data_IF_285268381189
#
_entry.id   IF_285268381189
#
_cell.length_a   1.000
_cell.length_b   1.000
_cell.length_c   1.000
_cell.angle_alpha   90.00
_cell.angle_beta   90.00
_cell.angle_gamma   90.00
#
_symmetry.space_group_name_H-M   'P 1'
#
loop_
_entity.id
_entity.type
_entity.pdbx_description
1 polymer ?
#
# COMPACT_ATOMS: atom_id res chain seq x y z
N UNK A 1 -54.11 3.60 17.36
CA UNK A 1 -53.07 4.58 17.46
C UNK A 1 -52.25 4.40 19.19
N UNK A 2 -50.86 4.57 19.20
CA UNK A 2 -50.10 3.98 20.10
C UNK A 2 -50.70 4.98 21.50
N UNK A 3 -51.04 6.18 21.49
CA UNK A 3 -51.01 7.14 21.81
C UNK A 3 -52.41 8.12 22.97
N UNK A 4 -53.33 7.74 22.09
CA UNK A 4 -54.52 7.51 22.32
C UNK A 4 -56.05 6.28 22.62
N UNK A 5 -56.18 5.96 23.71
CA UNK A 5 -57.36 5.37 24.05
C UNK A 5 -58.48 5.67 23.93
N UNK A 6 -59.73 5.30 23.27
CA UNK A 6 -60.97 5.54 22.36
C UNK A 6 -61.85 4.90 24.16
N UNK A 7 -63.11 6.00 23.69
CA UNK A 7 -63.78 5.11 25.03
C UNK A 7 -65.15 5.95 24.39
N UNK A 8 -66.37 5.01 23.57
CA UNK A 8 -65.84 3.27 23.52
C UNK A 8 -65.11 2.88 22.57
N UNK A 9 -64.66 1.53 23.06
CA UNK A 9 -63.26 0.96 22.49
C UNK A 9 -63.90 0.83 20.88
N UNK A 10 -65.16 0.54 20.31
CA UNK A 10 -66.12 0.45 19.47
C UNK A 10 -67.37 0.91 19.73
N UNK A 11 -68.61 0.75 18.87
CA UNK A 11 -69.68 1.49 18.75
C UNK A 11 -70.30 0.17 17.20
N UNK A 12 -71.19 -0.23 17.55
CA UNK A 12 -71.71 -0.69 16.45
C UNK A 12 -73.22 -0.14 16.47
N UNK A 13 -73.29 0.14 14.91
CA UNK A 13 -73.92 1.83 14.27
C UNK A 13 -75.58 0.90 13.69
N UNK A 14 -76.14 0.97 13.92
CA UNK A 14 -77.85 0.54 12.90
C UNK A 14 -77.74 1.93 11.85
N UNK A 15 -77.50 1.68 10.53
CA UNK A 15 -78.22 2.83 9.84
C UNK A 15 -79.45 3.06 9.27
N UNK A 16 -80.20 3.36 9.15
CA UNK A 16 -81.62 3.59 8.64
C UNK A 16 -81.49 4.37 7.12
N UNK A 17 -82.29 4.05 6.68
CA UNK A 17 -83.00 5.51 5.66
C UNK A 17 -82.86 6.72 5.52
N UNK A 18 -82.57 7.09 5.94
CA UNK A 18 -82.82 9.01 6.05
C UNK A 18 -82.23 9.53 7.34
N UNK A 19 -81.58 8.07 7.82
CA UNK A 19 -81.41 8.91 9.52
C UNK A 19 -79.46 9.44 10.21
N UNK A 20 -79.59 10.34 10.29
CA UNK A 20 -78.33 10.88 11.02
C UNK A 20 -77.87 10.12 12.05
N UNK A 21 -76.91 9.14 12.57
CA UNK A 21 -76.64 9.35 13.94
C UNK A 21 -75.33 9.10 14.43
N UNK A 22 -75.40 10.09 15.23
CA UNK A 22 -74.25 11.48 15.86
C UNK A 22 -73.81 10.20 17.18
N UNK A 23 -72.38 9.85 16.93
CA UNK A 23 -71.73 8.78 18.01
C UNK A 23 -70.45 9.96 18.33
N UNK A 24 -70.88 9.86 19.91
CA UNK A 24 -69.53 10.67 20.63
C UNK A 24 -68.21 9.33 20.64
N UNK A 25 -67.22 9.67 20.57
CA UNK A 25 -65.80 9.17 20.92
C UNK A 25 -64.81 10.44 21.72
N UNK A 26 -64.83 9.49 22.95
CA UNK A 26 -63.47 10.35 24.17
C UNK A 26 -62.39 9.92 24.06
N UNK A 27 -61.51 10.74 23.18
CA UNK A 27 -60.08 10.07 23.35
C UNK A 27 -59.73 10.37 24.35
N UNK A 28 -59.09 9.50 25.29
CA UNK A 28 -58.10 9.61 26.54
C UNK A 28 -56.79 9.56 25.99
N UNK A 29 -55.93 10.51 26.17
CA UNK A 29 -54.39 9.88 26.16
C UNK A 29 -53.84 9.11 27.09
N UNK A 30 -52.87 8.43 26.74
CA UNK A 30 -52.46 7.33 27.42
C UNK A 30 -51.45 6.74 27.19
N UNK A 31 -50.52 7.52 26.36
CA UNK A 31 -48.97 7.60 26.07
C UNK A 31 -48.53 8.92 25.59
N UNK A 32 -47.18 9.13 25.38
CA UNK A 32 -46.63 10.28 24.86
C UNK A 32 -45.41 10.05 23.85
N UNK A 33 -44.86 11.30 23.24
CA UNK A 33 -43.86 10.93 22.08
C UNK A 33 -42.61 11.62 22.45
N UNK A 34 -41.64 11.05 22.10
CA UNK A 34 -40.31 12.20 21.91
C UNK A 34 -40.15 12.46 20.91
N UNK A 35 -39.79 13.67 20.86
CA UNK A 35 -39.08 14.30 19.44
C UNK A 35 -37.95 14.86 19.56
N UNK A 36 -36.67 15.00 18.43
CA UNK A 36 -35.41 15.34 17.96
C UNK A 36 -35.32 15.04 17.25
N UNK A 37 -34.06 15.39 16.62
CA UNK A 37 -33.53 15.46 15.26
C UNK A 37 -31.56 14.62 15.76
N UNK A 38 -31.01 14.11 14.78
CA UNK A 38 -29.61 13.32 14.39
C UNK A 38 -29.18 14.18 13.47
N UNK A 39 -28.14 14.74 14.01
CA UNK A 39 -27.21 15.58 12.65
C UNK A 39 -26.06 14.71 13.18
N UNK A 40 -24.99 15.42 11.38
CA UNK A 40 -23.77 14.66 11.64
C UNK A 40 -23.25 15.87 11.91
N UNK A 41 -21.91 15.36 12.13
CA UNK A 41 -20.59 16.67 13.09
C UNK A 41 -20.78 17.82 12.31
N UNK A 42 -20.54 18.13 11.37
CA UNK A 42 -20.59 19.38 10.41
C UNK A 42 -22.32 19.89 10.78
N UNK A 43 -23.41 19.20 11.35
CA UNK A 43 -24.42 20.15 11.45
C UNK A 43 -25.87 19.84 10.61
N UNK A 44 -25.00 19.18 9.68
CA UNK A 44 -26.10 18.42 8.40
C UNK A 44 -27.18 17.42 9.23
N UNK A 45 -28.50 17.73 8.76
CA UNK A 45 -29.59 16.67 9.02
C UNK A 45 -29.03 14.67 8.57
N UNK A 46 -29.42 13.57 9.34
CA UNK A 46 -28.76 12.73 8.73
C UNK A 46 -30.55 11.99 9.10
N UNK A 47 -30.80 11.41 7.78
CA UNK A 47 -31.63 10.30 7.17
C UNK A 47 -31.50 9.45 7.74
N UNK A 48 -32.15 7.73 8.29
CA UNK A 48 -32.95 6.20 7.95
C UNK A 48 -31.62 5.83 9.20
N UNK A 49 -31.20 7.45 10.01
CA UNK A 49 -30.72 6.53 11.58
C UNK A 49 -32.02 5.38 12.26
N UNK A 50 -32.13 4.73 12.66
CA UNK A 50 -33.10 4.19 13.77
C UNK A 50 -32.70 4.41 15.21
N UNK A 51 -33.52 5.24 15.59
CA UNK A 51 -33.59 5.50 17.37
C UNK A 51 -34.12 4.67 18.15
N UNK A 52 -33.91 4.44 19.15
CA UNK A 52 -34.47 3.30 20.30
C UNK A 52 -34.82 4.63 21.15
N UNK A 53 -36.17 4.58 22.70
CA UNK A 53 -36.22 4.30 23.67
C UNK A 53 -36.32 3.21 24.75
N UNK A 54 -35.39 2.89 25.31
CA UNK A 54 -35.49 1.74 26.13
C UNK A 54 -35.50 2.13 27.88
N UNK A 55 -36.64 1.47 27.69
CA UNK A 55 -37.32 1.81 29.58
C UNK A 55 -36.29 1.02 30.47
N UNK A 56 -36.04 1.66 31.55
CA UNK A 56 -35.51 1.75 33.07
C UNK A 56 -36.41 1.04 34.03
N UNK A 57 -35.33 0.25 34.53
CA UNK A 57 -35.94 -0.45 36.36
C UNK A 57 -37.17 -1.04 35.81
N UNK A 58 -38.43 -0.53 36.54
CA UNK A 58 -39.46 -1.32 36.28
C UNK A 58 -40.12 -1.03 35.18
N UNK A 59 -39.47 -0.34 34.10
CA UNK A 59 -40.32 -0.18 32.61
C UNK A 59 -39.26 -0.86 31.25
N UNK A 60 -38.16 -1.70 32.40
CA UNK A 60 -37.28 -2.44 30.99
C UNK A 60 -37.83 -2.90 30.10
N UNK A 61 -39.09 -3.54 30.50
CA UNK A 61 -40.14 -4.53 29.00
C UNK A 61 -40.69 -3.67 28.02
N UNK A 62 -40.02 -2.07 28.22
CA UNK A 62 -40.81 -1.12 27.16
C UNK A 62 -39.44 -0.62 26.46
N UNK A 63 -39.67 -0.91 24.88
CA UNK A 63 -39.07 -0.14 23.89
C UNK A 63 -40.05 -0.12 23.18
N UNK A 64 -38.92 1.27 21.96
CA UNK A 64 -40.26 1.78 21.15
C UNK A 64 -39.11 2.59 20.18
N UNK A 65 -39.31 2.88 18.99
CA UNK A 65 -38.38 3.06 17.67
C UNK A 65 -38.76 3.85 17.02
N UNK A 66 -37.93 4.73 15.85
CA UNK A 66 -38.52 5.39 15.11
C UNK A 66 -37.18 5.48 14.36
N UNK A 67 -37.23 5.64 13.23
CA UNK A 67 -36.41 6.41 12.10
C UNK A 67 -36.17 7.73 11.94
N UNK A 68 -35.03 8.54 11.71
CA UNK A 68 -34.89 10.04 11.26
C UNK A 68 -35.77 9.66 9.36
N UNK A 69 -36.11 10.77 9.56
CA UNK A 69 -36.91 11.58 8.20
C UNK A 69 -35.29 12.19 7.33
N UNK A 70 -35.66 12.29 6.33
CA UNK A 70 -35.42 13.28 5.49
C UNK A 70 -34.29 14.67 6.72
N UNK A 71 -35.25 15.25 7.21
CA UNK A 71 -34.87 16.48 7.89
C UNK A 71 -33.81 16.06 9.00
N UNK A 72 -33.48 14.88 9.06
CA UNK A 72 -32.90 14.36 10.64
C UNK A 72 -33.76 14.28 12.19
N UNK A 73 -35.16 14.55 11.64
CA UNK A 73 -35.91 14.75 12.61
C UNK A 73 -36.64 12.96 12.91
N UNK A 74 -36.89 13.12 13.78
CA UNK A 74 -37.72 11.54 14.42
C UNK A 74 -38.81 11.95 15.65
N UNK A 75 -39.12 11.04 15.68
CA UNK A 75 -40.72 10.56 16.58
C UNK A 75 -41.12 9.45 17.42
N UNK A 76 -40.50 9.35 18.45
CA UNK A 76 -40.63 7.41 19.13
C UNK A 76 -42.40 7.94 19.84
N UNK A 77 -43.36 7.10 19.14
CA UNK A 77 -44.27 7.40 19.77
C UNK A 77 -44.71 6.42 20.75
N UNK A 78 -45.78 5.82 21.91
CA UNK A 78 -45.86 5.17 23.21
C UNK A 78 -45.37 5.17 23.90
N UNK A 79 -44.44 6.16 24.44
CA UNK A 79 -44.14 6.14 25.98
C UNK A 79 -44.98 6.26 26.92
N UNK A 80 -44.63 5.24 27.65
CA UNK A 80 -45.69 4.83 28.70
C UNK A 80 -45.67 6.20 30.13
N UNK A 81 -46.51 6.45 30.15
CA UNK A 81 -46.49 7.52 31.55
C UNK A 81 -45.81 6.95 33.17
N UNK A 82 -44.95 7.85 33.56
CA UNK A 82 -44.35 7.44 34.80
C UNK A 82 -43.16 6.78 34.53
N UNK A 83 -42.50 6.46 33.24
CA UNK A 83 -41.42 5.57 33.00
C UNK A 83 -40.34 6.26 32.58
N UNK A 84 -39.65 5.82 33.38
CA UNK A 84 -37.90 6.96 32.73
C UNK A 84 -36.97 5.80 31.39
N UNK A 85 -36.59 6.17 30.42
CA UNK A 85 -36.51 5.94 29.55
C UNK A 85 -34.68 5.96 29.08
N UNK A 86 -34.25 5.98 27.91
CA UNK A 86 -33.40 6.48 27.33
C UNK A 86 -33.53 5.75 26.16
N UNK A 87 -33.30 7.37 25.57
CA UNK A 87 -33.04 7.75 24.01
C UNK A 87 -31.96 7.55 23.21
N UNK A 88 -31.59 6.34 22.53
CA UNK A 88 -29.89 6.44 21.74
C UNK A 88 -30.40 5.65 20.38
N UNK A 89 -29.50 5.54 19.73
CA UNK A 89 -29.09 5.07 18.44
C UNK A 89 -29.11 3.72 18.55
N UNK A 90 -30.01 3.13 18.18
CA UNK A 90 -29.82 1.76 18.09
C UNK A 90 -28.78 0.64 17.56
N UNK A 91 -28.35 -0.06 18.44
CA UNK A 91 -27.39 -0.88 17.86
C UNK A 91 -27.61 -1.93 17.33
N UNK A 92 -26.91 -2.77 16.23
CA UNK A 92 -27.42 -4.14 15.51
C UNK A 92 -26.47 -4.23 14.34
N UNK A 93 -25.97 -5.60 14.34
CA UNK A 93 -24.90 -5.71 12.59
C UNK A 93 -25.65 -5.03 11.36
N UNK A 94 -27.44 -5.52 11.42
CA UNK A 94 -27.85 -4.81 10.42
C UNK A 94 -28.14 -3.48 10.17
N UNK A 95 -28.59 -2.79 11.87
CA UNK A 95 -28.98 -1.26 11.55
C UNK A 95 -28.11 -0.52 11.96
N UNK A 96 -28.08 0.81 11.36
CA UNK A 96 -27.27 2.09 11.09
C UNK A 96 -25.65 1.71 10.61
N UNK A 97 -26.02 0.46 10.16
CA UNK A 97 -24.33 0.30 9.30
C UNK A 97 -23.39 1.27 8.85
N UNK A 98 -24.05 3.02 8.32
CA UNK A 98 -23.61 3.88 7.61
C UNK A 98 -23.22 4.61 8.40
N UNK A 99 -23.23 4.46 9.63
CA UNK A 99 -23.10 5.36 11.23
C UNK A 99 -22.32 4.36 11.99
N UNK A 100 -21.09 5.22 12.78
CA UNK A 100 -19.76 4.48 13.14
C UNK A 100 -20.80 4.37 15.13
N UNK A 101 -20.94 5.83 15.39
CA UNK A 101 -21.28 5.91 16.78
C UNK A 101 -21.98 7.23 16.92
N UNK A 102 -22.76 7.12 18.21
CA UNK A 102 -23.97 8.37 18.25
C UNK A 102 -22.99 9.13 19.46
N UNK A 103 -23.23 10.23 19.66
CA UNK A 103 -23.20 10.75 20.95
C UNK A 103 -24.08 11.86 21.07
N UNK A 104 -24.70 12.25 22.56
CA UNK A 104 -24.40 11.00 23.37
C UNK A 104 -25.04 9.94 23.08
N UNK A 105 -24.57 8.65 23.94
CA UNK A 105 -24.60 6.96 23.95
C UNK A 105 -25.56 6.86 24.33
N UNK A 106 -26.71 8.03 24.88
CA UNK A 106 -27.67 7.58 25.16
C UNK A 106 -28.39 8.70 26.27
N UNK A 107 -29.94 9.67 25.99
CA UNK A 107 -30.08 11.08 26.90
C UNK A 107 -31.39 10.16 27.44
N UNK A 108 -31.11 10.77 29.18
CA UNK A 108 -32.01 9.85 29.86
C UNK A 108 -33.12 11.21 30.05
N UNK A 109 -34.82 10.43 29.88
CA UNK A 109 -35.86 11.11 29.55
C UNK A 109 -36.87 10.62 30.77
N UNK A 110 -37.85 11.29 31.08
CA UNK A 110 -38.76 10.78 31.80
C UNK A 110 -40.74 11.21 31.17
N UNK A 111 -40.95 10.65 30.72
CA UNK A 111 -42.39 10.40 30.57
C UNK A 111 -43.28 11.18 31.49
N UNK A 112 -43.65 12.27 31.94
CA UNK A 112 -44.65 12.19 33.12
C UNK A 112 -46.00 13.09 32.32
N UNK A 113 -46.20 13.98 31.97
CA UNK A 113 -47.19 14.99 31.97
C UNK A 113 -47.04 16.17 30.18
N UNK A 114 -46.55 15.28 29.14
CA UNK A 114 -46.47 15.84 27.97
C UNK A 114 -45.31 14.95 27.31
N UNK A 115 -44.94 15.84 25.86
CA UNK A 115 -44.44 15.28 25.03
C UNK A 115 -42.55 15.64 24.86
N UNK A 116 -41.84 15.09 25.06
CA UNK A 116 -40.38 15.07 25.21
C UNK A 116 -39.73 16.01 24.18
N UNK A 117 -39.50 17.06 23.88
CA UNK A 117 -39.17 17.70 22.89
C UNK A 117 -37.42 18.15 23.30
N UNK A 118 -36.99 18.43 21.69
CA UNK A 118 -35.29 19.22 21.83
C UNK A 118 -34.50 18.39 21.67
N UNK A 119 -34.35 16.73 22.01
CA UNK A 119 -33.64 15.60 22.07
C UNK A 119 -32.69 15.82 20.82
N UNK A 120 -31.55 16.19 20.92
CA UNK A 120 -30.71 15.88 19.98
C UNK A 120 -29.15 14.74 19.96
N UNK A 121 -28.96 14.01 18.76
CA UNK A 121 -27.84 13.13 18.81
C UNK A 121 -27.34 13.56 17.71
N UNK A 122 -25.55 13.54 17.86
CA UNK A 122 -24.73 13.75 16.84
C UNK A 122 -24.03 12.48 16.16
N UNK A 123 -24.37 11.94 15.11
CA UNK A 123 -23.61 11.08 14.61
C UNK A 123 -22.11 10.86 13.92
N UNK A 124 -21.65 10.06 13.76
CA UNK A 124 -20.70 9.92 13.26
C UNK A 124 -20.18 8.37 12.34
N UNK A 125 -19.77 9.29 11.33
CA UNK A 125 -19.67 8.30 10.02
C UNK A 125 -18.59 7.40 10.10
N UNK A 126 -18.43 5.90 9.89
CA UNK A 126 -17.29 5.72 9.44
C UNK A 126 -16.07 6.12 8.78
N UNK A 127 -14.92 6.30 9.24
CA UNK A 127 -13.55 6.43 8.33
C UNK A 127 -13.65 5.65 7.14
N UNK A 128 -13.97 5.62 6.32
CA UNK A 128 -13.37 4.65 5.23
C UNK A 128 -11.96 5.02 4.24
N UNK A 129 -11.57 6.13 4.90
CA UNK A 129 -10.28 6.84 4.05
C UNK A 129 -9.45 6.83 5.15
N UNK A 130 -7.86 7.08 4.60
CA UNK A 130 -6.98 6.51 5.88
C UNK A 130 -6.17 7.69 4.63
N UNK A 131 -5.75 8.86 5.73
CA UNK A 131 -4.42 9.68 5.24
C UNK A 131 -3.15 9.38 5.62
N UNK A 132 -2.13 9.08 4.58
CA UNK A 132 -0.91 8.56 4.85
C UNK A 132 0.31 9.72 4.41
N UNK A 133 1.00 10.25 5.69
CA UNK A 133 2.25 11.46 5.26
C UNK A 133 3.74 10.55 5.70
N UNK A 134 4.39 10.33 4.84
CA UNK A 134 5.88 10.20 4.60
C UNK A 134 6.95 10.95 5.22
N UNK A 135 7.34 10.95 6.24
CA UNK A 135 8.59 11.97 6.42
C UNK A 135 9.85 11.04 5.97
N UNK A 136 10.68 11.40 5.34
CA UNK A 136 12.15 10.94 4.63
C UNK A 136 13.46 11.55 5.37
N UNK A 137 14.05 10.81 6.00
CA UNK A 137 15.89 11.25 6.09
C UNK A 137 16.41 10.85 5.54
N UNK A 138 17.50 11.51 4.73
CA UNK A 138 18.90 11.30 4.32
C UNK A 138 19.98 11.74 5.06
N UNK A 139 21.73 11.28 4.76
CA UNK A 139 22.43 11.66 5.18
C UNK A 139 22.66 13.07 4.61
N UNK A 140 22.10 13.14 3.19
CA UNK A 140 22.45 14.69 2.37
C UNK A 140 21.91 14.71 1.66
N UNK A 141 21.13 15.86 1.21
CA UNK A 141 19.86 16.74 0.44
C UNK A 141 19.79 15.94 -0.52
N UNK A 142 21.01 15.75 -1.50
CA UNK A 142 20.99 15.40 -2.58
C UNK A 142 20.49 13.63 -2.93
N UNK A 143 21.08 13.22 -1.56
CA UNK A 143 20.33 11.79 -1.64
C UNK A 143 18.92 11.38 -2.07
N UNK A 144 18.18 12.41 -1.91
CA UNK A 144 16.73 12.50 -1.58
C UNK A 144 15.78 12.46 -2.96
N UNK A 145 17.02 12.98 -3.88
CA UNK A 145 16.45 13.55 -5.36
C UNK A 145 16.81 12.24 -6.07
N UNK A 146 17.21 11.19 -5.51
CA UNK A 146 17.44 9.57 -5.73
C UNK A 146 16.30 9.12 -5.30
N UNK A 147 15.90 9.26 -4.42
CA UNK A 147 14.49 8.51 -4.06
C UNK A 147 13.33 8.24 -4.14
N UNK A 148 12.46 6.72 -4.29
CA UNK A 148 11.22 7.14 -4.57
C UNK A 148 10.40 6.05 -3.64
N UNK A 149 9.29 6.76 -2.66
CA UNK A 149 8.78 6.12 -2.19
C UNK A 149 7.47 5.34 -2.48
N UNK A 150 7.53 4.21 -2.55
CA UNK A 150 6.88 3.17 -2.88
C UNK A 150 5.30 2.34 -1.88
N UNK A 151 4.00 2.97 -1.92
CA UNK A 151 3.52 1.73 -1.56
C UNK A 151 2.58 0.74 -2.15
N UNK A 152 2.72 -0.40 -1.43
CA UNK A 152 2.38 -1.78 -1.75
C UNK A 152 1.21 -2.29 -1.16
N UNK A 153 -0.03 -2.86 -1.36
CA UNK A 153 -0.61 -3.78 -0.62
C UNK A 153 -0.22 -5.06 -0.10
N UNK A 154 -0.10 -5.42 0.75
CA UNK A 154 0.49 -6.65 1.45
C UNK A 154 0.31 -7.78 0.44
N UNK A 155 -1.11 -8.31 0.23
CA UNK A 155 -2.12 -9.06 -0.13
C UNK A 155 -1.14 -9.19 -2.36
N UNK A 156 -0.79 -7.96 -2.72
CA UNK A 156 0.14 -7.72 -3.81
C UNK A 156 1.30 -7.14 -4.10
N UNK A 157 2.22 -7.88 -3.88
CA UNK A 157 3.78 -6.72 -3.70
C UNK A 157 3.98 -6.20 -4.88
N UNK A 158 3.88 -6.91 -6.19
CA UNK A 158 4.83 -6.89 -7.27
C UNK A 158 3.85 -5.44 -7.82
N UNK A 159 2.01 -5.42 -7.92
CA UNK A 159 1.58 -3.86 -7.84
C UNK A 159 1.31 -2.81 -7.07
N UNK A 160 2.43 -1.68 -7.46
CA UNK A 160 2.61 -0.43 -6.41
C UNK A 160 1.21 -0.12 -7.08
N UNK A 161 0.37 0.50 -5.19
CA UNK A 161 -0.80 1.48 -5.47
C UNK A 161 -0.29 2.83 -5.53
N UNK A 162 0.63 3.54 -5.41
CA UNK A 162 1.20 4.62 -5.38
C UNK A 162 2.59 4.51 -5.47
N UNK A 163 3.38 5.59 -6.21
CA UNK A 163 4.72 6.07 -6.07
C UNK A 163 5.11 7.21 -6.29
N UNK A 164 5.54 7.86 -5.10
CA UNK A 164 5.95 9.36 -5.23
C UNK A 164 7.67 9.22 -5.06
N UNK A 165 8.40 9.91 -5.97
CA UNK A 165 9.22 10.51 -6.27
C UNK A 165 9.80 11.85 -5.45
N UNK A 166 10.69 11.77 -4.59
CA UNK A 166 11.61 12.60 -3.51
C UNK A 166 12.25 13.87 -4.10
N UNK A 167 11.77 14.93 -5.16
CA UNK A 167 11.94 15.91 -5.77
C UNK A 167 11.60 17.08 -4.82
N UNK A 168 12.29 17.66 -5.28
CA UNK A 168 12.87 19.27 -4.29
C UNK A 168 11.32 20.22 -4.56
N UNK A 169 10.94 19.67 -6.01
CA UNK A 169 9.38 20.73 -6.37
C UNK A 169 7.85 19.87 -5.27
N UNK A 170 7.93 18.44 -5.27
CA UNK A 170 6.91 17.88 -4.92
C UNK A 170 6.51 17.65 -3.46
N UNK A 171 7.60 17.48 -2.42
CA UNK A 171 7.27 17.66 -0.83
C UNK A 171 7.99 19.67 -0.83
N UNK A 172 7.71 19.78 0.25
CA UNK A 172 8.23 20.98 1.08
C UNK A 172 9.44 20.56 1.52
N UNK A 173 10.48 20.60 0.37
CA UNK A 173 11.82 20.60 0.33
C UNK A 173 12.46 21.63 1.36
N UNK A 174 12.75 22.20 1.89
CA UNK A 174 13.04 23.61 2.96
C UNK A 174 14.52 23.40 2.69
N UNK A 175 15.00 24.50 1.66
CA UNK A 175 16.16 24.56 1.26
C UNK A 175 17.59 24.02 1.69
N UNK A 176 18.00 22.91 2.01
CA UNK A 176 19.17 22.76 3.13
C UNK A 176 18.63 22.13 4.05
N UNK A 177 17.46 21.53 4.35
CA UNK A 177 17.30 20.11 5.06
C UNK A 177 17.18 18.99 4.66
N UNK A 178 18.18 18.47 4.95
CA UNK A 178 18.49 16.72 4.88
C UNK A 178 17.32 15.79 5.03
N UNK A 179 15.86 16.81 4.64
CA UNK A 179 14.82 15.64 4.60
C UNK A 179 13.19 16.00 3.72
N UNK A 180 12.42 15.06 3.61
CA UNK A 180 11.56 15.55 3.05
C UNK A 180 10.39 15.16 3.74
N UNK A 181 9.16 15.54 3.01
CA UNK A 181 7.76 15.30 3.40
C UNK A 181 6.83 14.66 2.59
N UNK A 182 6.54 13.58 2.38
CA UNK A 182 5.40 13.43 1.10
C UNK A 182 4.19 12.94 2.08
N UNK A 183 2.65 13.83 1.01
CA UNK A 183 1.47 13.24 1.40
C UNK A 183 1.41 12.33 0.54
N UNK A 184 0.97 11.24 0.32
CA UNK A 184 0.40 10.14 -0.34
C UNK A 184 -1.21 10.22 -0.55
N UNK A 185 -1.56 10.08 -1.66
CA UNK A 185 -3.30 9.61 -1.43
C UNK A 185 -3.82 8.84 -0.95
N UNK A 186 -5.50 9.16 -0.17
CA UNK A 186 -5.42 8.91 0.73
C UNK A 186 -5.98 7.37 -0.16
N UNK A 187 -5.63 6.51 1.05
CA UNK A 187 -6.34 4.72 0.81
C UNK A 187 -7.51 4.55 1.45
N UNK A 188 -8.02 3.63 0.83
CA UNK A 188 -9.19 3.18 1.67
C UNK A 188 -8.78 2.40 3.19
N UNK A 189 -9.70 2.81 4.11
CA UNK A 189 -9.06 2.09 5.61
C UNK A 189 -10.39 0.79 5.82
N UNK A 190 -9.54 -0.20 4.70
CA UNK A 190 -10.35 -1.10 4.84
C UNK A 190 -9.57 -2.27 5.72
N UNK A 191 -9.10 -2.17 6.93
CA UNK A 191 -8.26 -3.07 7.92
C UNK A 191 -7.17 -3.43 7.06
N UNK A 192 -6.77 -3.89 5.90
CA UNK A 192 -5.79 -4.42 4.95
C UNK A 192 -4.43 -3.56 5.95
N UNK A 193 -3.39 -4.96 4.78
CA UNK A 193 -2.06 -4.63 5.06
C UNK A 193 -1.43 -3.85 3.81
N UNK A 194 -0.71 -3.18 4.41
CA UNK A 194 -0.14 -2.13 2.74
C UNK A 194 1.25 -2.21 3.73
N UNK A 195 2.53 -1.91 2.57
CA UNK A 195 3.95 -1.81 3.23
C UNK A 195 4.20 -0.71 2.36
N UNK A 196 5.30 0.18 3.00
CA UNK A 196 6.09 1.47 2.23
C UNK A 196 7.25 1.18 2.37
N UNK A 197 8.08 1.38 1.11
CA UNK A 197 9.46 1.25 0.89
C UNK A 197 10.10 2.15 0.00
N UNK A 198 11.43 2.67 0.39
CA UNK A 198 11.81 4.01 -0.49
C UNK A 198 12.62 2.37 -1.35
N UNK A 199 12.85 3.00 -2.22
CA UNK A 199 13.53 2.38 -3.80
C UNK A 199 14.66 3.68 -4.39
N UNK A 200 15.66 3.61 -4.38
CA UNK A 200 16.74 4.33 -4.63
C UNK A 200 17.48 4.33 -6.27
N UNK A 201 17.86 5.14 -6.72
CA UNK A 201 18.55 5.12 -8.43
C UNK A 201 20.08 5.23 -7.83
N UNK A 202 20.68 5.10 -6.73
CA UNK A 202 22.30 4.99 -6.84
C UNK A 202 22.26 3.66 -6.93
N UNK A 203 24.15 3.65 -7.41
CA UNK A 203 24.53 2.03 -8.26
C UNK A 203 25.06 1.74 -7.31
N UNK A 204 24.50 0.26 -6.88
CA UNK A 204 25.10 -0.65 -5.56
C UNK A 204 26.73 -0.97 -5.68
N UNK A 205 26.98 -0.76 -6.91
CA UNK A 205 28.59 -0.67 -7.30
C UNK A 205 29.35 0.24 -6.17
N UNK A 206 28.57 1.73 -6.28
CA UNK A 206 29.16 2.66 -5.80
C UNK A 206 28.97 3.07 -4.32
N UNK A 207 27.56 2.49 -4.03
CA UNK A 207 27.25 3.37 -2.36
C UNK A 207 26.72 1.58 -2.03
N UNK A 208 27.18 1.33 -0.57
CA UNK A 208 26.66 0.48 0.16
C UNK A 208 25.05 0.80 0.67
N UNK A 209 23.53 0.27 0.50
CA UNK A 209 22.42 0.67 1.17
C UNK A 209 21.86 -0.23 1.22
N UNK A 210 20.96 -0.50 2.31
CA UNK A 210 19.47 -1.02 2.52
C UNK A 210 18.49 -0.24 2.70
N UNK A 211 17.45 -0.71 1.86
CA UNK A 211 16.00 -0.13 2.80
C UNK A 211 15.28 -0.92 3.10
N UNK A 212 14.89 -0.21 4.60
CA UNK A 212 13.65 -1.38 5.25
C UNK A 212 11.97 -0.82 4.81
N UNK A 213 11.42 -1.86 4.73
CA UNK A 213 9.71 -1.85 4.54
C UNK A 213 9.38 -1.10 5.62
N UNK A 214 8.01 -0.68 5.77
CA UNK A 214 7.45 -0.18 6.71
C UNK A 214 6.13 -0.79 6.60
N UNK A 215 5.59 -1.94 7.38
CA UNK A 215 4.40 -2.57 7.51
C UNK A 215 3.58 -2.03 8.02
N UNK A 216 2.37 -1.62 7.53
CA UNK A 216 0.89 -1.13 8.98
C UNK A 216 -0.47 -1.27 8.51
N UNK A 217 -1.54 -1.21 9.08
CA UNK A 217 -2.75 -1.65 8.94
C UNK A 217 -3.47 -0.49 8.59
N UNK A 218 -4.55 -0.84 7.37
CA UNK A 218 -5.10 0.49 7.16
C UNK A 218 -6.34 0.61 8.00
N UNK A 219 -6.37 0.96 9.32
CA UNK A 219 -7.38 0.67 10.39
C UNK A 219 -7.56 2.72 10.89
N UNK A 220 -6.51 3.38 10.47
CA UNK A 220 -7.36 4.86 11.30
C UNK A 220 -7.34 5.96 10.60
N UNK A 221 -7.94 7.05 10.42
CA UNK A 221 -7.83 8.22 9.56
C UNK A 221 -6.68 8.73 8.89
N UNK A 222 -5.35 8.82 9.98
CA UNK A 222 -3.80 9.21 9.65
C UNK A 222 -2.92 8.42 9.97
N UNK A 223 -1.83 8.73 9.36
CA UNK A 223 -1.04 7.92 9.77
C UNK A 223 0.56 8.77 9.49
N UNK A 224 1.44 8.49 10.34
CA UNK A 224 3.17 9.11 10.03
C UNK A 224 3.71 7.82 9.81
N UNK A 225 4.30 7.52 8.55
CA UNK A 225 5.49 6.94 8.54
C UNK A 225 6.88 7.93 8.77
N UNK A 226 8.11 6.98 9.46
CA UNK A 226 9.35 7.95 9.38
C UNK A 226 10.01 6.87 8.46
N UNK A 227 10.74 7.12 7.64
CA UNK A 227 11.96 6.28 6.84
C UNK A 227 13.24 7.40 7.06
N UNK A 228 14.66 6.65 7.03
CA UNK A 228 15.61 6.79 7.16
C UNK A 228 16.44 6.62 5.61
N UNK A 229 17.21 6.95 4.77
CA UNK A 229 17.86 6.65 3.70
C UNK A 229 19.91 7.05 4.29
N UNK A 230 20.54 5.92 4.80
CA UNK A 230 22.16 6.18 5.10
C UNK A 230 22.74 5.49 3.76
N UNK A 231 23.27 6.06 2.67
CA UNK A 231 24.49 5.39 1.72
C UNK A 231 25.17 5.71 2.45
N UNK A 232 25.72 4.25 2.15
CA UNK A 232 27.53 4.15 2.84
C UNK A 232 28.75 4.07 1.30
N UNK A 233 29.47 5.26 1.15
CA UNK A 233 30.40 5.05 -0.26
C UNK A 233 31.36 4.30 -0.44
N UNK A 234 31.11 3.08 -1.04
CA UNK A 234 31.88 1.85 -1.48
C UNK A 234 32.73 2.33 -1.96
N UNK A 235 34.50 2.55 -1.47
CA UNK A 235 35.73 2.66 -1.91
C UNK A 235 35.61 1.61 -2.79
N UNK A 236 35.97 1.67 -4.32
CA UNK A 236 36.28 0.82 -5.17
C UNK A 236 38.03 0.69 -4.70
N UNK A 237 38.21 -0.80 -4.27
CA UNK A 237 39.33 -0.80 -4.21
C UNK A 237 39.52 -1.34 -5.88
N UNK A 238 40.45 -0.31 -6.31
CA UNK A 238 40.58 -0.56 -7.89
C UNK A 238 41.61 -1.75 -7.37
N UNK A 239 40.95 -2.93 -8.26
CA UNK A 239 41.56 -4.60 -8.44
C UNK A 239 42.71 -3.96 -9.30
N UNK A 240 44.03 -4.17 -9.04
CA UNK A 240 45.19 -3.77 -9.68
C UNK A 240 45.05 -4.73 -10.56
N UNK A 241 44.78 -4.70 -11.55
CA UNK A 241 44.23 -5.60 -12.78
C UNK A 241 45.42 -6.62 -13.33
N UNK A 242 45.67 -7.70 -13.25
CA UNK A 242 46.77 -8.87 -13.41
C UNK A 242 47.82 -8.14 -13.99
N UNK A 243 47.67 -7.51 -14.90
CA UNK A 243 49.35 -6.70 -15.81
C UNK A 243 49.55 -6.25 -14.99
N UNK A 244 49.62 -5.39 -14.03
CA UNK A 244 50.17 -4.65 -13.04
C UNK A 244 51.05 -5.63 -12.11
N UNK A 245 50.50 -6.67 -11.59
CA UNK A 245 51.34 -7.70 -11.03
C UNK A 245 52.73 -8.02 -12.08
N UNK A 246 52.46 -8.33 -12.68
CA UNK A 246 53.73 -8.84 -14.18
C UNK A 246 54.38 -7.31 -14.12
N UNK A 247 53.69 -6.38 -14.65
CA UNK A 247 54.64 -4.95 -14.96
C UNK A 247 56.37 -4.68 -13.74
N UNK A 248 55.59 -5.06 -12.86
CA UNK A 248 56.59 -4.51 -11.81
C UNK A 248 58.05 -5.43 -11.63
N UNK A 249 58.03 -7.12 -11.57
CA UNK A 249 58.94 -7.74 -11.45
C UNK A 249 59.62 -7.64 -12.88
N UNK A 250 58.67 -7.28 -14.02
CA UNK A 250 59.22 -6.95 -15.37
C UNK A 250 60.13 -5.86 -15.57
N UNK A 251 59.83 -4.53 -15.02
CA UNK A 251 60.60 -3.14 -14.78
C UNK A 251 61.62 -3.70 -13.93
N UNK A 252 61.99 -4.58 -12.66
CA UNK A 252 63.19 -4.99 -12.41
C UNK A 252 63.95 -5.49 -12.52
N UNK A 253 63.67 -6.75 -13.57
CA UNK A 253 64.33 -7.78 -14.72
C UNK A 253 65.17 -6.75 -15.19
N UNK A 254 64.47 -5.76 -15.97
CA UNK A 254 64.86 -4.81 -17.03
C UNK A 254 65.88 -3.84 -16.52
N UNK A 255 65.82 -3.01 -15.35
CA UNK A 255 66.56 -2.50 -14.29
C UNK A 255 68.17 -2.85 -14.25
N UNK A 256 67.65 -4.59 -13.29
CA UNK A 256 68.85 -5.11 -13.26
C UNK A 256 69.42 -5.75 -14.83
N UNK A 257 69.17 -5.68 -15.93
CA UNK A 257 69.75 -6.10 -17.27
C UNK A 257 70.37 -4.78 -17.54
N UNK A 258 70.05 -3.02 -17.61
CA UNK A 258 70.71 -2.43 -17.65
C UNK A 258 71.49 -1.99 -16.77
N UNK A 259 71.56 -2.37 -15.39
CA UNK A 259 72.81 -2.22 -14.51
C UNK A 259 73.96 -3.41 -14.68
N UNK A 260 73.27 -4.57 -15.29
CA UNK A 260 74.68 -5.27 -15.44
C UNK A 260 74.92 -5.44 -16.92
N UNK A 261 74.61 -4.84 -17.75
CA UNK A 261 75.01 -4.93 -19.57
C UNK A 261 76.30 -6.03 -19.85
N UNK A 262 77.17 -5.86 -19.16
CA UNK A 262 78.84 -6.59 -19.37
C UNK A 262 78.46 -8.23 -19.40
N UNK A 263 77.80 -8.35 -18.16
CA UNK A 263 77.45 -9.52 -17.87
C UNK A 263 76.09 -10.38 -18.36
N UNK A 264 75.15 -9.42 -19.04
CA UNK A 264 74.12 -10.07 -19.70
C UNK A 264 74.06 -10.46 -20.81
N UNK A 265 75.10 -9.50 -22.28
CA UNK A 265 75.10 -9.69 -23.15
C UNK A 265 75.60 -11.04 -23.43
N UNK A 266 76.95 -11.95 -23.02
CA UNK A 266 77.25 -13.48 -22.85
C UNK A 266 76.32 -14.30 -22.37
N UNK A 267 75.61 -13.88 -21.58
CA UNK A 267 74.27 -14.75 -21.25
C UNK A 267 73.28 -14.82 -22.46
N UNK A 268 72.37 -13.81 -22.54
CA UNK A 268 71.34 -13.74 -23.68
C UNK A 268 72.39 -15.00 -24.87
N UNK A 269 73.60 -14.21 -25.71
CA UNK A 269 73.96 -15.44 -26.32
C UNK A 269 73.96 -16.80 -26.19
N UNK A 270 74.36 -17.26 -25.00
CA UNK A 270 74.09 -18.50 -24.37
C UNK A 270 72.85 -18.98 -24.31
N UNK A 271 71.97 -18.67 -24.27
CA UNK A 271 70.43 -18.39 -23.70
C UNK A 271 69.60 -18.69 -25.82
N UNK A 272 70.09 -17.68 -26.51
CA UNK A 272 70.30 -18.01 -27.85
C UNK A 272 70.27 -19.19 -28.54
N UNK A 273 71.59 -19.51 -27.68
CA UNK A 273 72.59 -20.93 -28.73
C UNK A 273 71.70 -21.67 -28.08
N UNK A 274 71.30 -22.19 -26.55
CA UNK A 274 70.63 -23.12 -26.26
C UNK A 274 69.10 -23.37 -26.96
N UNK A 275 68.18 -22.37 -26.85
CA UNK A 275 66.92 -22.18 -27.74
C UNK A 275 67.14 -22.65 -28.91
N UNK A 276 68.28 -22.66 -29.86
CA UNK A 276 68.55 -22.89 -31.12
C UNK A 276 68.83 -24.40 -31.34
N UNK A 277 69.37 -24.86 -30.31
CA UNK A 277 70.04 -26.14 -30.01
C UNK A 277 68.51 -27.00 -29.98
N UNK A 278 67.70 -26.38 -28.87
CA UNK A 278 66.55 -27.35 -28.48
C UNK A 278 65.61 -27.14 -29.65
N UNK A 279 65.58 -26.21 -30.66
CA UNK A 279 64.74 -26.26 -31.68
C UNK A 279 65.00 -27.53 -33.30
N UNK A 280 66.56 -27.49 -33.21
CA UNK A 280 66.66 -28.48 -34.59
C UNK A 280 66.84 -29.86 -33.80
N UNK A 281 66.56 -30.29 -32.08
CA UNK A 281 67.08 -31.72 -32.05
C UNK A 281 65.85 -32.25 -31.70
N UNK A 282 64.84 -32.02 -32.78
CA UNK A 282 63.44 -32.52 -32.74
C UNK A 282 62.65 -32.95 -33.94
N UNK A 283 63.01 -34.00 -35.06
CA UNK A 283 62.47 -34.65 -35.88
C UNK A 283 63.27 -36.25 -36.30
N UNK A 284 62.19 -37.06 -35.75
CA UNK A 284 62.33 -38.00 -35.81
C UNK A 284 63.01 -39.05 -37.21
N UNK A 285 63.42 -39.87 -36.76
CA UNK A 285 63.89 -40.99 -37.83
C UNK A 285 63.13 -42.25 -37.49
N UNK A 286 61.69 -42.95 -38.27
CA UNK A 286 60.78 -43.81 -38.54
C UNK A 286 60.42 -44.00 -39.79
N UNK A 287 60.96 -45.54 -40.64
CA UNK A 287 60.75 -45.41 -42.08
C UNK A 287 59.32 -46.69 -42.39
N UNK A 288 58.48 -46.60 -43.42
CA UNK A 288 57.38 -47.44 -44.17
C UNK A 288 57.19 -46.99 -45.30
N UNK A 289 57.90 -47.54 -46.19
CA UNK A 289 56.91 -47.70 -47.85
C UNK A 289 56.20 -46.97 -48.50
N UNK A 290 56.73 -46.91 -49.59
CA UNK A 290 56.44 -47.43 -51.15
C UNK A 290 54.79 -46.59 -51.36
N UNK A 291 54.46 -46.39 -52.02
CA UNK A 291 54.74 -46.51 -53.63
C UNK A 291 54.90 -45.06 -54.45
N UNK A 292 54.80 -45.19 -55.83
CA UNK A 292 55.45 -44.25 -57.11
C UNK A 292 54.58 -44.31 -57.88
N UNK A 293 54.61 -43.01 -58.38
CA UNK A 293 54.28 -42.45 -59.53
C UNK A 293 52.56 -42.12 -59.86
N UNK A 294 51.96 -40.93 -60.49
CA UNK A 294 52.82 -40.25 -61.57
C UNK A 294 51.63 -38.67 -61.22
N UNK A 295 52.35 -37.87 -62.33
CA UNK A 295 51.60 -36.67 -62.95
C UNK A 295 50.55 -35.40 -62.48
N UNK A 296 50.70 -34.54 -62.10
CA UNK A 296 50.45 -33.19 -63.15
C UNK A 296 48.58 -32.91 -63.07
N UNK A 297 49.19 -31.32 -62.22
CA UNK A 297 48.17 -30.54 -62.56
C UNK A 297 46.70 -29.62 -62.76
N UNK A 298 46.36 -29.03 -61.64
CA UNK A 298 45.63 -28.04 -62.40
C UNK A 298 43.92 -28.77 -61.72
N UNK A 299 43.30 -27.94 -61.01
CA UNK A 299 41.64 -27.49 -61.11
C UNK A 299 40.76 -27.82 -60.86
N UNK A 300 39.66 -27.67 -60.17
CA UNK A 300 38.43 -27.73 -60.58
C UNK A 300 37.13 -28.52 -59.14
N UNK A 301 36.88 -27.20 -58.35
CA UNK A 301 35.38 -27.81 -58.34
C UNK A 301 34.37 -28.20 -57.07
N UNK A 302 34.26 -27.61 -56.00
CA UNK A 302 33.41 -28.00 -55.89
C UNK A 302 31.99 -29.46 -54.94
N UNK A 303 31.48 -29.28 -53.86
CA UNK A 303 30.27 -29.62 -53.25
C UNK A 303 30.75 -30.49 -51.87
N UNK A 304 29.62 -29.83 -50.73
CA UNK A 304 29.41 -30.48 -49.56
C UNK A 304 28.58 -32.57 -49.39
N UNK A 305 28.79 -32.66 -48.38
CA UNK A 305 27.76 -33.07 -47.90
C UNK A 305 27.49 -32.88 -45.75
N UNK A 306 26.74 -33.32 -45.38
CA UNK A 306 25.07 -32.45 -45.52
C UNK A 306 24.13 -32.79 -44.40
N UNK A 307 23.76 -32.03 -42.97
CA UNK A 307 23.00 -31.54 -41.92
C UNK A 307 22.87 -32.89 -40.99
N UNK A 308 22.73 -32.96 -39.76
CA UNK A 308 20.48 -32.46 -39.89
C UNK A 308 20.99 -32.28 -38.33
N UNK A 309 20.39 -30.70 -37.27
CA UNK A 309 19.12 -30.33 -36.96
C UNK A 309 18.86 -31.06 -35.38
N UNK A 310 18.25 -29.64 -34.77
CA UNK A 310 17.38 -29.17 -34.32
C UNK A 310 17.04 -27.94 -33.64
N UNK A 311 16.20 -26.90 -34.28
CA UNK A 311 14.95 -26.23 -34.38
C UNK A 311 15.26 -25.03 -32.86
N UNK A 312 15.33 -23.64 -32.92
CA UNK A 312 14.07 -23.04 -33.35
C UNK A 312 13.12 -22.83 -32.54
N UNK A 313 12.48 -21.68 -31.82
CA UNK A 313 11.99 -20.22 -32.73
C UNK A 313 12.42 -19.11 -31.76
N UNK A 314 12.05 -17.78 -32.32
CA UNK A 314 12.58 -16.35 -31.71
C UNK A 314 11.05 -15.63 -31.46
N UNK A 315 11.34 -14.50 -30.78
CA UNK A 315 9.90 -13.24 -30.63
C UNK A 315 9.47 -12.79 -31.59
N UNK A 316 8.58 -12.45 -31.62
CA UNK A 316 7.03 -11.32 -32.56
C UNK A 316 7.21 -9.87 -32.21
N UNK A 317 7.63 -9.20 -32.90
CA UNK A 317 7.29 -7.56 -33.01
C UNK A 317 5.71 -6.99 -33.57
N UNK A 318 5.00 -6.76 -32.40
CA UNK A 318 3.50 -6.39 -32.87
C UNK A 318 3.26 -4.77 -33.17
N UNK A 319 2.30 -4.51 -34.65
CA UNK A 319 1.64 -3.27 -34.40
C UNK A 319 0.86 -3.05 -33.47
#
# INVERSE_FOLDING_TARGET
>A
MKEYRFEPPSKMITVKEGATVNVQLNGHRVAYSAYGMVTSLNGEPEEGVVVEAVGRDKCSHFQEESSTEISGQFRIRGLQPECDYVVRMKEGAEINQHIQRATPVGIPVKATDGDIQGLRLIVFHPLNQMDLTVYVQATNAEYLRTLRAKLCREDAPDSPVHVMKLDSSNGKSSRGLNSAMLVFPSIPADGRGYFLQLESSLSHQTHSYTTHAVHFKANSSFKLVRLSFKPEPKIMEQELGQSSYLALPVMIVVLIGFLNQQKVLPFINWLLQSLSNSLNSGVFNGRGNNVSIDHNISDAIIVEPVLNVTKRKAKPRKT
#
